data_IF_159088674005
#
_entry.id   IF_159088674005
#
_cell.length_a   1.000
_cell.length_b   1.000
_cell.length_c   1.000
_cell.angle_alpha   90.00
_cell.angle_beta   90.00
_cell.angle_gamma   90.00
#
_symmetry.space_group_name_H-M   'P 1'
#
loop_
_entity.id
_entity.type
_entity.pdbx_description
1 polymer ?
#
# COMPACT_ATOMS: atom_id res chain seq x y z
N UNK A 1 -31.41 -54.52 20.44
CA UNK A 1 -30.59 -55.18 21.81
C UNK A 1 -29.66 -56.31 21.77
N UNK A 2 -28.53 -55.79 21.73
CA UNK A 2 -27.67 -54.83 23.03
C UNK A 2 -26.26 -54.97 22.27
N UNK A 3 -25.85 -53.01 22.01
CA UNK A 3 -25.53 -52.31 23.60
C UNK A 3 -23.76 -52.55 23.81
N UNK A 4 -22.75 -51.72 23.81
CA UNK A 4 -21.87 -51.88 24.44
C UNK A 4 -20.73 -51.42 23.25
N UNK A 5 -20.23 -49.83 23.33
CA UNK A 5 -18.85 -49.35 24.20
C UNK A 5 -18.00 -50.07 23.86
N UNK A 6 -17.12 -48.95 22.78
CA UNK A 6 -15.78 -48.96 22.99
C UNK A 6 -15.01 -47.78 21.98
N UNK A 7 -14.88 -46.74 22.93
CA UNK A 7 -14.38 -45.20 22.60
C UNK A 7 -12.90 -45.10 22.89
N UNK A 8 -11.81 -45.48 21.88
CA UNK A 8 -10.59 -44.96 22.00
C UNK A 8 -10.08 -44.16 20.69
N UNK A 9 -9.93 -42.77 20.38
CA UNK A 9 -9.11 -42.14 21.33
C UNK A 9 -7.58 -42.14 20.53
N UNK A 10 -7.73 -41.29 19.86
CA UNK A 10 -6.54 -40.39 18.93
C UNK A 10 -6.80 -39.37 19.21
N UNK A 11 -5.62 -39.01 20.09
CA UNK A 11 -5.12 -37.34 20.49
C UNK A 11 -4.62 -36.94 18.71
N UNK A 12 -4.92 -35.96 18.25
CA UNK A 12 -5.16 -35.80 16.88
C UNK A 12 -4.07 -34.43 17.54
N UNK A 13 -3.12 -34.05 18.09
CA UNK A 13 -1.60 -33.18 18.10
C UNK A 13 -1.89 -32.03 16.96
N UNK A 14 -2.73 -31.57 16.53
CA UNK A 14 -2.83 -30.13 15.69
C UNK A 14 -1.33 -29.33 15.63
N UNK A 15 -0.46 -29.98 15.20
CA UNK A 15 0.70 -29.11 14.70
C UNK A 15 0.57 -27.94 14.39
N UNK A 16 0.25 -27.06 15.19
CA UNK A 16 0.36 -25.56 14.92
C UNK A 16 1.80 -25.16 13.97
N UNK A 17 1.70 -25.59 12.99
CA UNK A 17 3.20 -25.32 12.41
C UNK A 17 2.56 -23.95 12.38
N UNK A 18 3.52 -23.10 12.99
CA UNK A 18 4.35 -21.63 12.52
C UNK A 18 4.92 -21.50 11.50
N UNK A 19 4.49 -21.40 10.25
CA UNK A 19 4.67 -21.02 8.88
C UNK A 19 4.81 -20.07 9.41
N UNK A 20 6.34 -19.53 9.41
CA UNK A 20 6.85 -17.82 9.48
C UNK A 20 6.30 -17.66 7.88
N UNK A 21 5.05 -16.95 7.70
CA UNK A 21 4.54 -16.40 6.72
C UNK A 21 5.93 -15.79 6.31
N UNK A 22 6.65 -16.34 4.73
CA UNK A 22 7.44 -15.14 4.42
C UNK A 22 7.29 -13.83 3.98
N UNK A 23 7.74 -12.82 4.98
CA UNK A 23 7.70 -11.61 3.81
C UNK A 23 7.44 -11.39 3.36
N UNK A 24 5.97 -10.95 2.33
CA UNK A 24 5.93 -10.65 1.18
C UNK A 24 6.82 -9.79 0.39
N UNK A 25 7.37 -10.62 -1.24
CA UNK A 25 8.21 -9.81 -1.64
C UNK A 25 7.99 -7.95 -2.30
N UNK A 26 8.90 -7.38 -1.98
CA UNK A 26 8.19 -5.69 -2.78
C UNK A 26 7.56 -5.61 -3.57
N UNK A 27 7.30 -6.47 -4.61
CA UNK A 27 5.83 -6.58 -5.59
C UNK A 27 4.86 -6.10 -5.16
N UNK A 28 4.74 -7.78 -4.57
CA UNK A 28 3.19 -8.04 -4.08
C UNK A 28 2.85 -7.15 -2.75
N UNK A 29 3.93 -6.38 -1.93
CA UNK A 29 3.37 -5.60 -1.34
C UNK A 29 3.14 -3.88 -2.03
N UNK A 30 3.47 -3.77 -3.04
CA UNK A 30 2.82 -2.38 -4.10
C UNK A 30 1.68 -2.85 -4.09
N UNK A 31 1.59 -3.59 -5.69
CA UNK A 31 0.64 -4.43 -6.40
C UNK A 31 -0.75 -4.69 -4.92
N UNK A 32 -0.60 -5.29 -4.02
CA UNK A 32 -2.33 -5.15 -3.00
C UNK A 32 -1.93 -3.53 -2.46
N UNK A 33 -0.82 -3.08 -1.95
CA UNK A 33 -1.63 -1.42 -2.08
C UNK A 33 -2.22 -0.89 -3.19
N UNK A 34 -2.18 -1.12 -4.22
CA UNK A 34 -2.66 -0.31 -5.33
C UNK A 34 -3.84 -1.40 -5.94
N UNK A 35 -4.23 -2.49 -5.85
CA UNK A 35 -5.49 -3.58 -5.79
C UNK A 35 -6.24 -2.45 -4.66
N UNK A 36 -5.91 -2.47 -3.41
CA UNK A 36 -7.11 -2.42 -2.23
C UNK A 36 -7.35 -1.01 -2.53
N UNK A 37 -6.71 -0.18 -2.96
CA UNK A 37 -7.17 1.22 -3.58
C UNK A 37 -8.30 1.23 -4.50
N UNK A 38 -7.75 0.57 -5.88
CA UNK A 38 -8.61 -0.14 -7.07
C UNK A 38 -10.29 -0.29 -6.61
N UNK A 39 -10.12 -1.34 -5.69
CA UNK A 39 -11.00 -2.00 -5.29
C UNK A 39 -12.37 -1.11 -4.42
N UNK A 40 -11.61 -0.17 -3.45
CA UNK A 40 -11.98 1.10 -2.86
C UNK A 40 -12.76 1.99 -3.52
N UNK A 41 -11.92 2.08 -4.65
CA UNK A 41 -12.65 3.05 -5.67
C UNK A 41 -13.72 2.78 -6.41
N UNK A 42 -14.01 1.34 -6.82
CA UNK A 42 -14.81 0.71 -7.68
C UNK A 42 -16.41 0.43 -6.85
N UNK A 43 -15.48 0.58 -5.56
CA UNK A 43 -17.18 0.19 -4.59
C UNK A 43 -17.61 1.19 -4.02
N UNK A 44 -16.89 2.65 -4.38
CA UNK A 44 -17.13 4.60 -4.20
C UNK A 44 -16.95 4.68 -2.06
N UNK A 45 -16.58 3.57 -1.60
CA UNK A 45 -15.76 3.55 -0.19
C UNK A 45 -14.59 3.36 -0.40
N UNK A 46 -14.10 4.82 0.66
CA UNK A 46 -13.01 5.81 0.48
C UNK A 46 -11.92 4.52 1.62
N UNK A 47 -10.74 3.85 0.90
CA UNK A 47 -10.01 3.42 1.99
C UNK A 47 -9.65 3.93 3.38
N UNK A 48 -9.68 3.12 4.41
CA UNK A 48 -9.92 3.69 5.90
C UNK A 48 -8.30 4.00 5.92
N UNK A 49 -8.44 5.34 6.63
CA UNK A 49 -6.76 5.70 6.65
C UNK A 49 -5.54 4.66 7.62
N UNK A 50 -6.33 3.92 8.16
CA UNK A 50 -5.44 2.83 9.06
C UNK A 50 -5.11 1.61 7.97
N UNK A 51 -6.14 1.27 6.51
CA UNK A 51 -5.30 0.65 5.52
C UNK A 51 -4.72 1.65 4.69
N UNK A 52 -4.93 2.39 5.02
CA UNK A 52 -4.13 3.68 3.69
C UNK A 52 -2.59 3.91 4.16
N UNK A 53 -2.62 3.52 5.66
CA UNK A 53 -1.65 3.77 6.04
C UNK A 53 -0.51 2.67 6.29
N UNK A 54 -0.89 1.36 6.60
CA UNK A 54 -0.28 0.21 6.87
C UNK A 54 1.09 -0.35 5.91
N UNK A 55 0.57 0.17 4.71
CA UNK A 55 1.73 -0.45 3.82
C UNK A 55 2.89 0.91 3.88
N UNK A 56 3.00 1.90 4.63
CA UNK A 56 3.74 2.75 4.54
C UNK A 56 5.05 2.72 5.50
N UNK A 57 5.56 3.38 4.98
CA UNK A 57 7.24 3.27 6.34
C UNK A 57 6.80 4.25 7.49
N UNK A 58 6.88 3.93 8.51
CA UNK A 58 7.42 4.60 9.37
C UNK A 58 7.73 6.60 8.97
N UNK A 59 8.66 6.64 8.53
CA UNK A 59 8.93 8.11 8.37
C UNK A 59 7.43 8.90 7.43
N UNK A 60 7.44 8.20 6.43
CA UNK A 60 6.48 8.49 5.64
C UNK A 60 4.83 8.58 6.29
N UNK A 61 4.50 7.82 6.93
CA UNK A 61 3.49 7.77 7.76
C UNK A 61 3.30 9.33 8.81
N UNK A 62 4.77 9.02 9.49
CA UNK A 62 4.77 10.27 10.20
C UNK A 62 4.60 11.65 9.70
N UNK A 63 4.88 11.81 8.25
CA UNK A 63 5.05 13.18 7.55
C UNK A 63 3.78 13.24 7.40
N UNK A 64 3.19 12.14 6.94
CA UNK A 64 1.76 12.48 6.27
C UNK A 64 0.87 12.85 7.40
N UNK A 65 0.31 12.49 8.40
CA UNK A 65 0.00 13.06 9.82
C UNK A 65 0.16 14.12 10.28
N UNK A 66 1.60 14.48 9.98
CA UNK A 66 1.83 15.98 10.17
C UNK A 66 1.24 16.97 9.25
N UNK A 67 1.62 16.61 8.39
CA UNK A 67 0.84 17.34 6.73
C UNK A 67 -0.70 17.53 7.22
N UNK A 68 -1.02 16.66 7.49
CA UNK A 68 -2.78 16.88 7.62
C UNK A 68 -3.14 17.27 9.31
N UNK A 69 -2.53 17.05 10.12
CA UNK A 69 -2.90 17.68 11.45
C UNK A 69 -2.42 19.57 11.42
N UNK A 70 -1.50 19.58 10.32
CA UNK A 70 -1.45 21.25 10.27
C UNK A 70 -1.08 21.94 8.61
N UNK A 71 -2.67 21.44 8.08
CA UNK A 71 -3.05 21.72 6.75
C UNK A 71 -3.34 23.26 6.37
N UNK A 72 -2.03 23.25 5.40
CA UNK A 72 -1.59 24.54 4.75
C UNK A 72 -3.09 25.44 4.34
N UNK A 73 -2.88 26.46 4.17
CA UNK A 73 -4.20 27.34 2.77
C UNK A 73 -4.16 26.85 1.51
N UNK A 74 -5.22 26.31 1.58
CA UNK A 74 -5.40 25.40 -0.14
C UNK A 74 -5.10 23.89 -0.23
N UNK A 75 -5.00 23.37 0.51
CA UNK A 75 -4.93 22.25 0.95
C UNK A 75 -6.10 21.52 0.39
N UNK A 76 -6.51 20.52 -0.64
CA UNK A 76 -7.85 20.10 -1.46
C UNK A 76 -8.38 19.70 0.05
N UNK A 77 -9.13 20.22 -0.09
CA UNK A 77 -10.78 19.30 1.07
C UNK A 77 -11.13 17.96 0.50
N UNK A 78 -10.66 16.58 1.45
CA UNK A 78 -10.57 15.56 0.12
C UNK A 78 -10.02 14.53 0.30
N UNK A 79 -10.49 13.01 0.13
CA UNK A 79 -9.49 12.19 -0.36
C UNK A 79 -8.31 12.50 -1.43
N UNK A 80 -7.02 13.07 -0.41
CA UNK A 80 -5.56 13.02 -0.96
C UNK A 80 -5.09 12.88 -3.02
N UNK A 81 -4.19 13.60 -2.86
CA UNK A 81 -3.22 13.61 -4.00
C UNK A 81 -3.30 12.22 -3.81
N UNK A 82 -3.69 11.46 -4.47
CA UNK A 82 -4.09 9.56 -4.85
C UNK A 82 -1.83 9.16 -4.39
N UNK A 83 -1.39 9.04 -3.99
CA UNK A 83 0.09 9.27 -3.78
C UNK A 83 0.06 7.73 -4.14
N UNK A 84 -0.77 7.18 -4.74
CA UNK A 84 -0.84 6.07 -5.42
C UNK A 84 -0.66 6.26 -7.01
N UNK A 85 -1.96 7.39 -7.66
CA UNK A 85 -1.91 7.47 -9.21
C UNK A 85 -1.32 8.82 -9.48
N UNK A 86 -0.74 9.67 -8.62
CA UNK A 86 -0.27 10.96 -8.63
C UNK A 86 -1.06 11.83 -8.58
N UNK A 87 -0.73 12.93 -8.45
CA UNK A 87 -1.17 14.53 -8.89
C UNK A 87 -2.64 14.67 -9.46
N UNK A 88 -2.96 14.76 -9.85
CA UNK A 88 -4.53 15.18 -10.92
C UNK A 88 -5.52 14.50 -10.93
N UNK A 89 -5.10 13.38 -10.25
CA UNK A 89 -6.16 12.08 -10.49
C UNK A 89 -7.33 12.32 -9.57
N UNK A 90 -8.63 13.20 -9.65
CA UNK A 90 -9.74 13.10 -8.69
C UNK A 90 -10.15 11.57 -8.61
N UNK A 91 -11.21 11.68 -7.63
CA UNK A 91 -11.71 10.47 -7.18
C UNK A 91 -12.95 10.50 -8.50
N UNK A 92 -13.41 8.85 -8.96
CA UNK A 92 -13.93 8.76 -9.84
C UNK A 92 -13.69 8.78 -11.02
N UNK A 93 -12.62 9.29 -11.22
CA UNK A 93 -11.50 8.80 -12.53
C UNK A 93 -11.32 7.10 -12.74
N UNK A 94 -11.66 6.76 -14.33
CA UNK A 94 -11.13 5.32 -14.26
C UNK A 94 -9.84 4.98 -14.26
N UNK A 95 -9.21 4.17 -13.37
CA UNK A 95 -7.77 3.94 -13.53
C UNK A 95 -7.74 2.18 -13.39
N UNK A 96 -7.16 1.87 -13.97
CA UNK A 96 -6.54 0.87 -14.11
C UNK A 96 -5.17 -0.02 -14.30
N UNK A 97 -4.77 -0.86 -13.23
CA UNK A 97 -3.21 -1.42 -13.18
C UNK A 97 -3.07 -2.06 -14.37
N UNK A 98 -1.86 -1.67 -15.02
CA UNK A 98 -1.93 -2.76 -16.08
C UNK A 98 -0.42 -3.79 -15.48
N UNK A 99 0.41 -3.22 -14.69
CA UNK A 99 1.63 -4.17 -14.45
C UNK A 99 2.22 -3.46 -13.03
N UNK A 100 2.93 -4.48 -12.71
CA UNK A 100 3.69 -4.09 -11.15
C UNK A 100 5.14 -4.90 -11.62
N UNK A 101 6.00 -4.36 -11.74
CA UNK A 101 7.60 -4.49 -11.69
C UNK A 101 8.92 -4.04 -11.06
N UNK A 102 9.57 -4.78 -10.62
CA UNK A 102 10.33 -4.67 -9.90
C UNK A 102 11.54 -3.92 -10.79
N UNK A 103 12.13 -2.90 -10.64
CA UNK A 103 13.09 -1.64 -11.26
C UNK A 103 14.42 -2.44 -11.05
N UNK A 104 14.67 -2.39 -9.48
CA UNK A 104 15.62 -2.79 -8.83
C UNK A 104 15.39 -3.12 -7.13
N UNK A 105 16.66 -4.20 -6.42
CA UNK A 105 16.13 -4.84 -5.41
C UNK A 105 17.70 -4.89 -4.91
N UNK A 106 18.04 -4.68 -3.27
CA UNK A 106 18.79 -4.75 -2.49
C UNK A 106 18.26 -5.33 -1.45
N UNK A 107 19.16 -5.62 -0.34
CA UNK A 107 18.90 -6.28 0.83
C UNK A 107 17.87 -5.74 1.91
N UNK A 108 17.86 -4.00 2.01
CA UNK A 108 17.02 -2.84 2.46
C UNK A 108 16.28 -1.80 1.74
N UNK A 109 16.59 -1.53 0.67
CA UNK A 109 15.85 -1.06 -0.89
C UNK A 109 15.36 -1.60 -1.87
N UNK A 110 14.04 -1.19 -2.23
CA UNK A 110 13.56 -1.72 -3.70
C UNK A 110 13.10 -0.49 -4.28
N UNK A 111 13.11 -0.68 -5.68
CA UNK A 111 11.86 0.38 -6.39
C UNK A 111 11.23 -0.76 -7.03
N UNK A 112 9.85 -0.46 -6.94
CA UNK A 112 9.03 -1.22 -8.25
C UNK A 112 8.53 -0.32 -9.10
N UNK A 113 7.83 0.04 -10.00
CA UNK A 113 7.41 0.53 -11.37
C UNK A 113 5.77 -0.44 -11.19
N UNK A 114 5.40 0.58 -10.97
CA UNK A 114 3.82 0.71 -11.40
C UNK A 114 2.96 1.63 -12.74
N UNK A 115 2.61 0.39 -13.66
CA UNK A 115 1.96 0.98 -15.02
C UNK A 115 0.67 1.28 -14.56
N UNK A 116 -0.12 2.06 -14.74
CA UNK A 116 -1.35 2.42 -14.52
C UNK A 116 -2.51 2.67 -16.04
N UNK A 117 -3.27 2.80 -16.53
CA UNK A 117 -3.99 3.61 -17.32
C UNK A 117 -5.06 4.17 -16.42
N UNK A 118 -4.40 6.31 -16.48
CA UNK A 118 -5.75 6.92 -16.09
C UNK A 118 -6.63 7.36 -17.03
N UNK A 119 -7.62 7.33 -17.33
CA UNK A 119 -8.96 8.04 -18.47
C UNK A 119 -8.18 7.56 -19.78
N UNK A 120 -7.99 6.20 -19.96
CA UNK A 120 -7.00 5.77 -21.39
C UNK A 120 -5.77 6.61 -21.49
N UNK A 121 -5.08 7.40 -20.39
CA UNK A 121 -3.73 7.65 -20.93
C UNK A 121 -2.54 6.93 -19.91
N UNK A 122 -1.60 6.55 -20.25
CA UNK A 122 -1.14 5.76 -19.72
C UNK A 122 0.06 6.16 -18.80
N UNK A 123 -0.06 5.98 -17.49
CA UNK A 123 1.20 6.55 -15.69
C UNK A 123 1.89 5.32 -15.81
N UNK A 124 3.03 6.31 -15.68
CA UNK A 124 4.42 5.54 -14.60
C UNK A 124 4.53 6.03 -13.17
N UNK A 125 4.51 4.79 -12.22
CA UNK A 125 4.56 6.27 -10.93
C UNK A 125 5.89 4.80 -10.27
N UNK A 126 6.86 5.27 -9.87
CA UNK A 126 7.36 4.38 -9.20
C UNK A 126 7.90 4.43 -7.67
N UNK A 127 7.71 3.22 -7.47
CA UNK A 127 7.27 3.36 -5.63
C UNK A 127 8.35 3.13 -4.95
N UNK A 128 9.44 3.46 -4.33
CA UNK A 128 10.55 3.37 -3.54
C UNK A 128 10.29 2.69 -2.41
N UNK A 129 10.72 1.28 -1.98
CA UNK A 129 10.30 0.60 -0.54
C UNK A 129 11.67 0.70 0.19
N UNK A 130 11.37 0.04 1.28
CA UNK A 130 12.45 0.06 2.37
C UNK A 130 12.19 -0.75 3.53
N UNK A 131 13.19 -1.68 4.22
CA UNK A 131 12.77 -2.60 5.03
C UNK A 131 12.57 -2.08 6.39
N UNK A 132 12.18 -1.91 7.17
CA UNK A 132 11.32 -2.03 8.49
C UNK A 132 10.70 -2.96 8.90
N UNK A 133 11.59 -3.70 10.23
CA UNK A 133 11.10 -5.18 10.84
C UNK A 133 10.87 -6.32 10.37
N UNK A 134 12.02 -6.00 9.21
CA UNK A 134 11.86 -7.58 8.07
C UNK A 134 10.81 -7.58 6.98
N UNK A 135 9.94 -6.25 7.16
CA UNK A 135 8.75 -5.73 6.41
C UNK A 135 9.34 -4.94 5.09
N UNK A 136 9.22 -5.14 3.77
CA UNK A 136 8.77 -4.38 2.85
C UNK A 136 7.88 -3.16 3.55
N UNK A 137 8.02 -1.79 3.22
CA UNK A 137 7.32 -0.54 3.34
C UNK A 137 7.69 0.62 2.19
N UNK A 138 6.51 1.10 2.14
CA UNK A 138 6.48 2.21 0.97
C UNK A 138 6.90 2.67 1.44
N UNK A 139 8.22 3.30 1.10
CA UNK A 139 9.40 4.68 1.50
C UNK A 139 8.80 6.22 0.82
N UNK A 140 8.24 6.37 -0.82
CA UNK A 140 8.03 7.50 -1.59
C UNK A 140 7.19 6.72 -2.61
N UNK A 141 6.38 7.61 -3.07
CA UNK A 141 5.72 8.17 -4.41
C UNK A 141 6.43 8.71 -5.54
N UNK A 142 7.41 8.16 -6.78
CA UNK A 142 7.74 9.31 -7.42
C UNK A 142 7.19 9.52 -8.89
N UNK A 143 6.79 10.23 -9.23
CA UNK A 143 6.01 10.42 -10.76
C UNK A 143 6.87 11.10 -11.22
N UNK A 144 6.64 11.31 -13.04
CA UNK A 144 7.46 12.32 -13.89
C UNK A 144 8.27 13.30 -13.35
N UNK A 145 6.90 14.04 -12.69
CA UNK A 145 7.46 15.27 -12.52
C UNK A 145 7.73 16.00 -10.72
N UNK A 146 7.47 15.02 -10.10
CA UNK A 146 7.05 15.58 -8.31
C UNK A 146 7.71 13.93 -7.50
N UNK A 147 7.50 14.21 -6.68
CA UNK A 147 7.56 13.00 -5.49
C UNK A 147 6.77 13.33 -4.68
N UNK A 148 6.39 12.43 -3.84
CA UNK A 148 5.17 12.61 -2.73
C UNK A 148 5.88 12.82 -1.40
N UNK A 149 7.34 12.70 -0.96
CA UNK A 149 7.53 13.18 0.21
C UNK A 149 8.17 15.06 0.10
N UNK A 150 8.42 15.14 -0.81
CA UNK A 150 8.79 16.32 -0.92
C UNK A 150 7.49 17.41 -1.16
N UNK A 151 6.66 16.70 -1.93
CA UNK A 151 5.11 17.52 -1.96
C UNK A 151 4.96 17.53 -0.39
N UNK A 152 4.81 16.51 0.34
CA UNK A 152 4.22 16.42 1.61
C UNK A 152 4.99 18.08 2.66
N UNK A 153 6.27 17.62 2.26
CA UNK A 153 7.62 18.71 2.93
C UNK A 153 7.30 20.15 2.58
N UNK A 154 6.76 20.52 1.26
CA UNK A 154 6.72 21.72 0.93
C UNK A 154 5.34 22.30 1.23
N UNK A 155 4.73 21.21 1.73
CA UNK A 155 3.19 21.53 2.52
C UNK A 155 3.27 22.48 3.78
N UNK A 156 4.19 21.95 4.47
CA UNK A 156 4.76 22.25 5.98
C UNK A 156 5.68 23.11 5.80
N UNK A 157 6.27 23.47 4.73
CA UNK A 157 7.12 24.78 4.80
C UNK A 157 6.52 26.09 4.74
N UNK A 158 4.80 26.17 4.85
CA UNK A 158 4.33 27.32 4.01
C UNK A 158 3.07 27.66 5.44
#
# INVERSE_FOLDING_TARGET
MNRRELLLGVAGAVAAGTGASASPDAVAVVRAAYEASLQADRRKVPLSEESFLAPLSLPLRTLWRVARGHPAPGMPAGPKVHALYGTAVLPGHAVTLAHVTLESAGASRATVAVALTVRGAPRLVRVDLVREDDAWRIANFRYPNDDYVAFLERMMAR
#
